data_IF_606142264308
#
_entry.id   IF_606142264308
#
_cell.length_a   1.000
_cell.length_b   1.000
_cell.length_c   1.000
_cell.angle_alpha   90.00
_cell.angle_beta   90.00
_cell.angle_gamma   90.00
#
_symmetry.space_group_name_H-M   'P 1'
#
loop_
_entity.id
_entity.type
_entity.pdbx_description
1 polymer ?
#
# COMPACT_ATOMS: atom_id res chain seq x y z
N UNK A 1 15.16 -10.72 -18.55
CA UNK A 1 16.25 -10.35 -17.69
C UNK A 1 16.32 -11.44 -16.43
N UNK A 2 16.95 -11.72 -15.90
CA UNK A 2 16.84 -13.33 -14.47
C UNK A 2 15.82 -12.43 -13.62
N UNK A 3 15.01 -13.58 -13.63
CA UNK A 3 13.47 -13.21 -13.16
C UNK A 3 13.62 -13.08 -11.12
N UNK A 4 15.25 -13.29 -10.52
CA UNK A 4 15.62 -12.92 -9.57
C UNK A 4 15.14 -11.46 -9.20
N UNK A 5 15.86 -10.33 -10.43
CA UNK A 5 15.63 -9.46 -10.42
C UNK A 5 14.50 -8.94 -10.00
N UNK A 6 13.50 -9.67 -10.59
CA UNK A 6 11.76 -8.91 -10.93
C UNK A 6 11.41 -9.18 -9.36
N UNK A 7 11.77 -10.19 -8.76
CA UNK A 7 10.97 -10.38 -7.79
C UNK A 7 11.89 -9.19 -6.90
N UNK A 8 13.14 -9.10 -6.96
CA UNK A 8 13.70 -8.01 -6.04
C UNK A 8 13.31 -6.54 -5.75
N UNK A 9 12.81 -5.89 -7.43
CA UNK A 9 12.09 -4.93 -7.56
C UNK A 9 10.80 -5.01 -7.24
N UNK A 10 9.95 -6.04 -7.22
CA UNK A 10 8.83 -5.70 -6.63
C UNK A 10 8.40 -5.63 -5.53
N UNK A 11 9.73 -6.51 -4.24
CA UNK A 11 9.43 -6.42 -3.06
C UNK A 11 9.98 -5.00 -2.90
N UNK A 12 10.85 -4.53 -3.24
CA UNK A 12 11.15 -2.63 -2.73
C UNK A 12 10.07 -2.03 -3.01
N UNK A 13 9.33 -2.50 -4.38
CA UNK A 13 8.39 -1.66 -4.81
C UNK A 13 6.98 -1.12 -3.16
N UNK A 14 6.86 -2.89 -3.19
CA UNK A 14 6.07 -2.92 -2.01
C UNK A 14 6.19 -2.56 -0.78
N UNK A 15 7.37 -2.09 -0.64
CA UNK A 15 8.04 -1.64 0.46
C UNK A 15 7.71 0.07 0.72
N UNK A 16 8.44 0.43 -1.08
CA UNK A 16 8.56 1.43 -0.71
C UNK A 16 6.87 2.54 -0.77
N UNK A 17 6.02 1.88 -1.70
CA UNK A 17 4.65 2.11 -1.49
C UNK A 17 4.07 2.15 -0.38
N UNK A 18 4.38 1.13 0.85
CA UNK A 18 3.96 1.34 2.29
C UNK A 18 4.26 2.24 2.95
N UNK A 19 5.58 2.66 2.68
CA UNK A 19 6.23 3.73 3.40
C UNK A 19 5.73 5.31 3.05
N UNK A 20 5.69 5.67 1.46
CA UNK A 20 5.17 6.36 1.33
C UNK A 20 3.22 6.86 1.80
N UNK A 21 2.76 5.71 1.46
CA UNK A 21 1.69 5.49 2.20
C UNK A 21 1.37 5.74 3.62
N UNK A 22 1.90 5.22 4.43
CA UNK A 22 1.92 5.11 5.93
C UNK A 22 1.72 6.98 6.08
N UNK A 23 3.12 7.14 5.69
CA UNK A 23 3.67 9.01 5.69
C UNK A 23 2.30 9.59 5.17
N UNK A 24 1.32 9.36 4.34
CA UNK A 24 0.14 10.05 3.45
C UNK A 24 -0.64 9.76 4.51
N UNK A 25 -1.08 8.69 4.73
CA UNK A 25 -1.92 8.38 6.14
C UNK A 25 -2.06 9.04 7.05
N UNK A 26 -0.90 8.97 7.10
CA UNK A 26 -0.64 9.91 8.76
C UNK A 26 -0.95 11.57 8.74
N UNK A 27 -0.24 11.69 7.71
CA UNK A 27 -0.43 13.33 7.64
C UNK A 27 -2.05 13.68 6.81
N UNK A 28 -2.64 13.00 6.05
CA UNK A 28 -4.28 13.13 6.25
C UNK A 28 -5.42 13.01 7.50
N UNK A 29 -4.50 11.47 8.31
CA UNK A 29 -5.57 11.63 9.38
C UNK A 29 -5.31 12.66 10.43
N UNK A 30 -3.88 13.22 10.64
CA UNK A 30 -3.50 14.56 10.98
C UNK A 30 -4.01 15.88 10.98
N UNK A 31 -4.47 15.79 9.65
CA UNK A 31 -5.03 17.10 9.10
C UNK A 31 -6.67 16.79 9.25
N UNK A 32 -7.02 15.73 8.85
CA UNK A 32 -8.77 15.78 8.25
C UNK A 32 -9.43 15.35 9.44
N UNK A 33 -8.96 14.79 10.64
CA UNK A 33 -9.55 13.77 11.77
C UNK A 33 -9.63 14.41 13.24
N UNK A 34 -8.05 14.87 13.06
CA UNK A 34 -7.53 14.69 14.73
C UNK A 34 -8.62 16.22 14.84
N UNK A 35 -9.21 16.29 16.18
CA UNK A 35 -9.84 16.77 16.69
C UNK A 35 -11.48 17.10 16.35
N UNK A 36 -11.95 16.44 15.26
CA UNK A 36 -13.14 16.33 14.78
C UNK A 36 -13.94 15.44 15.08
N UNK A 37 -13.38 14.60 16.03
CA UNK A 37 -14.37 13.05 17.30
C UNK A 37 -14.25 12.09 16.69
N UNK A 38 -14.83 11.38 17.08
CA UNK A 38 -14.71 9.64 17.46
C UNK A 38 -15.21 9.44 15.59
N UNK A 39 -16.38 10.40 15.25
CA UNK A 39 -17.87 10.04 14.00
C UNK A 39 -16.75 9.94 12.83
N UNK A 40 -15.49 11.35 12.59
CA UNK A 40 -14.58 11.22 11.23
C UNK A 40 -13.42 10.58 11.89
N UNK A 41 -12.97 9.93 12.96
CA UNK A 41 -11.86 8.91 13.33
C UNK A 41 -11.99 7.33 12.86
N UNK A 42 -13.19 6.81 13.56
CA UNK A 42 -13.29 5.62 12.67
C UNK A 42 -13.60 5.05 10.92
N UNK A 43 -14.35 5.74 10.48
CA UNK A 43 -14.19 5.63 9.17
C UNK A 43 -12.94 6.15 8.21
N UNK A 44 -12.43 6.68 9.02
CA UNK A 44 -11.28 7.49 8.10
C UNK A 44 -10.31 6.47 8.18
N UNK A 45 -9.86 5.91 9.90
CA UNK A 45 -8.69 4.68 9.94
C UNK A 45 -9.13 3.67 9.53
N UNK A 46 -10.98 2.96 8.93
CA UNK A 46 -11.64 2.14 8.26
C UNK A 46 -10.98 2.02 6.81
N UNK A 47 -11.21 3.45 6.27
CA UNK A 47 -11.16 3.73 4.79
C UNK A 47 -9.24 3.91 4.66
N UNK A 48 -8.25 4.26 5.30
CA UNK A 48 -7.03 3.58 5.15
C UNK A 48 -6.79 2.48 5.43
N UNK A 49 -7.23 1.75 6.15
CA UNK A 49 -6.71 0.48 6.48
C UNK A 49 -7.06 -0.52 5.58
N UNK A 50 -8.29 -0.08 4.62
CA UNK A 50 -8.56 -0.79 3.54
C UNK A 50 -8.32 -0.70 2.34
N UNK A 51 -8.28 0.83 1.77
CA UNK A 51 -7.92 1.60 0.70
C UNK A 51 -6.49 0.75 0.26
N UNK A 52 -5.71 0.69 0.87
CA UNK A 52 -3.77 0.27 0.67
C UNK A 52 -4.52 -1.65 0.42
N UNK A 53 -5.11 -2.13 0.89
CA UNK A 53 -5.47 -3.72 0.97
C UNK A 53 -5.34 -3.89 -1.10
N UNK A 54 -5.91 -3.31 -1.74
CA UNK A 54 -6.07 -3.53 -3.44
C UNK A 54 -5.03 -3.13 -4.10
N UNK A 55 -4.13 -1.91 -3.59
CA UNK A 55 -2.72 -1.92 -4.07
C UNK A 55 -1.93 -2.74 -3.92
N UNK A 56 -1.49 -3.43 -2.46
CA UNK A 56 -1.14 -4.25 -2.36
C UNK A 56 -0.96 -5.81 -2.81
N UNK A 57 -2.52 -6.43 -3.09
CA UNK A 57 -2.96 -7.23 -4.00
C UNK A 57 -2.08 -7.27 -5.36
N UNK A 58 -2.97 -6.34 -5.92
CA UNK A 58 -2.19 -6.01 -7.37
C UNK A 58 -0.39 -6.28 -7.65
N UNK A 59 -0.02 -5.47 -6.51
CA UNK A 59 1.71 -5.35 -6.75
C UNK A 59 1.90 -6.63 -6.21
N UNK A 60 1.25 -7.49 -5.28
CA UNK A 60 1.47 -8.92 -5.02
C UNK A 60 1.09 -9.43 -6.36
N UNK A 61 0.08 -9.74 -6.97
CA UNK A 61 -0.04 -10.41 -8.25
C UNK A 61 0.60 -10.04 -9.42
N UNK A 62 1.42 -8.86 -9.29
CA UNK A 62 2.58 -8.15 -10.44
C UNK A 62 3.33 -9.28 -10.54
N UNK A 63 3.97 -9.33 -8.97
CA UNK A 63 5.33 -9.94 -8.53
C UNK A 63 4.76 -11.39 -8.98
N UNK A 64 4.00 -11.98 -8.29
CA UNK A 64 3.82 -13.32 -8.36
C UNK A 64 3.63 -13.82 -9.77
N UNK A 65 3.37 -13.23 -10.85
CA UNK A 65 2.69 -13.71 -12.42
C UNK A 65 4.08 -14.29 -12.61
N UNK A 66 4.24 -15.68 -12.96
CA UNK A 66 5.43 -16.35 -13.41
C UNK A 66 5.39 -15.85 -15.08
N UNK A 67 7.11 -15.13 -15.02
CA UNK A 67 7.54 -14.88 -16.01
C UNK A 67 7.21 -16.55 -17.02
N UNK A 68 6.84 -16.23 -18.47
CA UNK A 68 6.24 -17.60 -19.25
C UNK A 68 7.73 -18.11 -19.35
N UNK A 69 7.27 -19.55 -19.23
CA UNK A 69 8.48 -20.24 -19.52
C UNK A 69 8.36 -20.65 -20.91
N UNK A 70 9.42 -19.81 -22.20
CA UNK A 70 9.59 -19.98 -23.19
C UNK A 70 11.19 -21.32 -23.25
#
# INVERSE_FOLDING_TARGET
MKQRARKAVGTLATVVFLAVYSLVAMAVGGIFVVGRGLAFELPYYVVAGVLWLPVVMALIRWMARPDSIS
#
